data_IF_716834236419
#
_entry.id   IF_716834236419
#
_cell.length_a   1.000
_cell.length_b   1.000
_cell.length_c   1.000
_cell.angle_alpha   90.00
_cell.angle_beta   90.00
_cell.angle_gamma   90.00
#
_symmetry.space_group_name_H-M   'P 1'
#
loop_
_entity.id
_entity.type
_entity.pdbx_description
1 polymer ?
#
# COMPACT_ATOMS: atom_id res chain seq x y z
N UNK A 1 -24.42 4.47 14.21
CA UNK A 1 -25.26 4.65 13.96
C UNK A 1 -26.15 3.83 13.20
N UNK A 2 -27.13 3.35 12.86
CA UNK A 2 -27.83 2.48 12.12
C UNK A 2 -27.61 2.73 10.65
N UNK A 3 -26.94 1.31 9.68
CA UNK A 3 -26.28 1.47 8.68
C UNK A 3 -24.93 2.18 8.49
N UNK A 4 -24.17 2.17 9.96
CA UNK A 4 -22.68 2.47 9.68
C UNK A 4 -21.94 1.06 9.60
N UNK A 5 -21.07 0.82 8.42
CA UNK A 5 -20.37 -0.04 8.06
C UNK A 5 -18.31 -0.67 8.55
N UNK A 6 -18.07 -1.24 8.70
CA UNK A 6 -16.75 -1.52 9.33
C UNK A 6 -15.98 -1.06 7.53
N UNK A 7 -15.19 -1.36 8.22
CA UNK A 7 -13.91 -1.07 6.87
C UNK A 7 -13.53 -2.64 6.43
N UNK A 8 -13.52 -3.82 7.67
CA UNK A 8 -13.70 -5.06 7.14
C UNK A 8 -14.75 -4.92 7.31
N UNK A 9 -15.95 -5.88 6.73
CA UNK A 9 -17.30 -5.86 6.48
C UNK A 9 -18.01 -6.96 7.83
N UNK A 10 -16.70 -7.91 8.15
CA UNK A 10 -17.23 -9.19 8.80
C UNK A 10 -17.07 -8.71 10.32
N UNK A 11 -16.73 -7.33 10.85
CA UNK A 11 -16.70 -6.46 12.16
C UNK A 11 -17.55 -5.52 12.36
N UNK A 12 -17.33 -5.67 13.73
CA UNK A 12 -18.65 -4.64 14.22
C UNK A 12 -17.82 -3.34 14.01
N UNK A 13 -18.55 -2.13 13.34
CA UNK A 13 -18.40 -0.55 13.30
C UNK A 13 -17.97 -0.15 14.95
N UNK A 14 -16.55 0.20 15.52
CA UNK A 14 -16.79 0.63 17.16
C UNK A 14 -15.76 2.43 16.83
N UNK A 15 -15.39 2.71 15.59
CA UNK A 15 -14.92 4.13 15.49
C UNK A 15 -15.27 4.99 13.76
N UNK A 16 -16.02 6.38 14.05
CA UNK A 16 -16.35 6.98 13.34
C UNK A 16 -15.63 8.56 13.03
N UNK A 17 -14.61 8.69 11.97
CA UNK A 17 -13.98 9.54 12.04
C UNK A 17 -15.12 10.58 11.84
N UNK A 18 -14.73 11.92 12.51
CA UNK A 18 -15.45 13.00 12.46
C UNK A 18 -14.96 13.84 11.09
N UNK A 19 -15.85 13.84 10.17
CA UNK A 19 -15.31 14.67 8.67
C UNK A 19 -14.89 16.31 9.04
N UNK A 20 -14.67 16.72 8.28
CA UNK A 20 -14.47 18.18 8.60
C UNK A 20 -15.46 19.10 7.98
N UNK A 21 -15.94 20.09 7.84
CA UNK A 21 -16.44 21.15 7.32
C UNK A 21 -16.49 21.27 5.88
N UNK A 22 -17.41 20.62 4.87
CA UNK A 22 -16.81 21.31 3.45
C UNK A 22 -16.83 22.70 3.03
N UNK A 23 -15.30 22.83 2.56
CA UNK A 23 -15.22 24.15 2.20
C UNK A 23 -14.61 25.23 3.40
N UNK A 24 -14.72 24.62 4.97
CA UNK A 24 -13.73 25.07 5.47
C UNK A 24 -12.42 24.83 5.13
N UNK A 25 -11.26 26.06 5.43
CA UNK A 25 -10.29 26.10 5.70
C UNK A 25 -9.57 25.21 6.09
N UNK A 26 -8.36 24.06 5.95
CA UNK A 26 -7.68 23.41 6.57
C UNK A 26 -7.12 23.88 8.01
N UNK A 27 -7.54 24.01 9.06
CA UNK A 27 -6.69 24.14 10.30
C UNK A 27 -6.05 22.98 11.26
N UNK A 28 -5.29 23.88 11.78
CA UNK A 28 -4.35 22.50 12.87
C UNK A 28 -4.67 22.95 14.71
N UNK A 29 -6.61 22.56 14.17
CA UNK A 29 -7.28 21.94 15.61
C UNK A 29 -6.72 21.02 16.43
N UNK A 30 -6.11 19.40 15.40
CA UNK A 30 -5.87 18.67 16.26
C UNK A 30 -4.26 18.63 17.04
N UNK A 31 -4.60 18.04 17.78
CA UNK A 31 -3.07 17.38 18.42
C UNK A 31 -3.09 15.71 18.87
N UNK A 32 -2.63 15.54 17.79
CA UNK A 32 -1.85 14.16 17.34
C UNK A 32 -0.82 13.69 19.21
N UNK A 33 -1.16 12.15 19.10
CA UNK A 33 -0.25 12.02 20.25
C UNK A 33 1.31 11.79 19.53
N UNK A 34 2.36 12.08 20.29
CA UNK A 34 3.55 12.39 19.85
C UNK A 34 4.40 10.72 19.38
N UNK A 35 3.45 9.61 20.70
CA UNK A 35 3.80 8.39 20.35
C UNK A 35 2.81 7.58 19.36
N UNK A 36 3.85 6.08 19.30
CA UNK A 36 2.18 5.62 18.55
C UNK A 36 1.69 4.57 19.49
N UNK A 37 0.45 4.63 19.99
CA UNK A 37 -0.65 3.68 20.26
C UNK A 37 -0.54 2.73 20.01
N UNK A 38 -1.13 1.12 20.64
CA UNK A 38 -1.26 0.18 20.19
C UNK A 38 -2.32 0.03 19.07
N UNK A 39 -2.14 -0.11 18.10
CA UNK A 39 -3.79 0.11 16.82
C UNK A 39 -3.39 -1.40 16.41
N UNK A 40 -4.08 -2.51 17.33
CA UNK A 40 -4.30 -3.90 16.46
C UNK A 40 -5.46 -4.09 15.21
N UNK A 41 -4.82 -4.71 14.20
CA UNK A 41 -5.94 -5.37 13.56
C UNK A 41 -7.69 -4.77 13.86
N UNK A 42 -7.84 -5.55 14.48
CA UNK A 42 -9.29 -5.31 14.92
C UNK A 42 -9.38 -3.61 15.59
N UNK A 43 -9.15 -2.91 15.57
CA UNK A 43 -9.16 -1.55 15.84
C UNK A 43 -9.26 -0.73 14.60
N UNK A 44 -8.66 -1.22 13.52
CA UNK A 44 -8.74 -0.35 12.05
C UNK A 44 -9.45 -0.63 11.13
N UNK A 45 -9.48 -2.53 11.56
CA UNK A 45 -10.65 -3.33 11.04
C UNK A 45 -12.16 -2.57 11.13
N UNK A 46 -12.58 -2.57 12.65
CA UNK A 46 -13.43 -1.49 12.91
C UNK A 46 -13.67 -0.06 12.60
N UNK A 47 -12.50 0.49 11.51
CA UNK A 47 -13.19 2.39 10.95
C UNK A 47 -14.30 2.02 10.42
N UNK A 48 -15.15 2.74 10.92
CA UNK A 48 -16.54 2.93 10.24
C UNK A 48 -16.36 4.07 8.68
N UNK A 49 -16.12 3.40 7.56
CA UNK A 49 -16.02 3.50 6.15
C UNK A 49 -16.91 3.61 5.07
N UNK A 50 -17.40 4.98 4.58
CA UNK A 50 -18.59 5.06 3.37
C UNK A 50 -18.79 3.49 2.58
N UNK A 51 -19.81 3.70 1.98
CA UNK A 51 -20.54 2.34 1.29
C UNK A 51 -20.57 2.84 0.27
N UNK A 52 -20.98 4.20 0.52
CA UNK A 52 -21.55 4.72 -1.14
C UNK A 52 -20.57 5.09 -2.18
N UNK A 53 -20.97 4.42 -3.27
CA UNK A 53 -20.00 4.52 -4.73
C UNK A 53 -19.86 6.45 -5.07
N UNK A 54 -20.70 7.09 -4.66
CA UNK A 54 -20.36 8.38 -5.05
C UNK A 54 -19.20 8.86 -3.98
N UNK A 55 -19.00 8.47 -2.86
CA UNK A 55 -17.62 8.56 -1.64
C UNK A 55 -16.68 7.99 -2.02
N UNK A 56 -17.05 7.06 -2.71
CA UNK A 56 -15.55 5.96 -2.93
C UNK A 56 -14.18 6.75 -2.94
N UNK A 57 -14.22 8.12 -3.92
CA UNK A 57 -12.73 8.84 -3.76
C UNK A 57 -12.97 9.99 -3.19
N UNK A 58 -14.32 10.80 -2.00
CA UNK A 58 -13.99 11.26 -1.16
C UNK A 58 -13.13 10.81 0.26
N UNK A 59 -13.01 11.74 0.96
CA UNK A 59 -12.46 11.52 2.57
C UNK A 59 -13.45 10.24 3.36
N UNK A 60 -14.35 10.29 3.05
CA UNK A 60 -15.50 9.19 4.02
C UNK A 60 -14.95 7.74 3.72
N UNK A 61 -15.08 7.89 1.99
CA UNK A 61 -14.32 6.78 1.75
C UNK A 61 -12.75 5.98 1.61
N UNK A 62 -11.90 6.86 1.51
CA UNK A 62 -10.61 6.78 1.50
C UNK A 62 -9.95 5.28 1.62
N UNK A 63 -10.43 5.02 3.45
CA UNK A 63 -10.04 4.10 4.25
C UNK A 63 -10.49 2.95 2.96
N UNK A 64 -11.11 2.61 2.84
CA UNK A 64 -11.80 1.09 2.35
C UNK A 64 -11.09 1.49 1.04
N UNK A 65 -11.01 2.53 0.00
CA UNK A 65 -10.12 2.18 -1.38
C UNK A 65 -8.85 1.50 -1.28
N UNK A 66 -8.45 1.82 0.11
CA UNK A 66 -6.88 1.36 0.34
C UNK A 66 -6.86 -0.09 0.95
N UNK A 67 -7.91 -0.23 1.55
CA UNK A 67 -8.00 -1.84 1.52
C UNK A 67 -8.71 -2.85 0.15
N UNK A 68 -9.21 -2.02 -0.58
CA UNK A 68 -9.89 -2.66 -1.99
C UNK A 68 -8.75 -2.91 -2.28
N UNK A 69 -7.74 -1.79 -2.72
CA UNK A 69 -6.98 -1.80 -3.54
C UNK A 69 -5.79 -2.90 -3.28
N UNK A 70 -5.69 -3.28 -1.36
CA UNK A 70 -4.48 -3.98 -0.80
C UNK A 70 -5.36 -5.61 -1.38
N UNK A 71 -6.13 -5.51 -0.96
CA UNK A 71 -7.12 -7.26 -1.01
C UNK A 71 -6.86 -7.67 -2.71
N UNK A 72 -6.42 -6.63 -3.65
CA UNK A 72 -5.89 -7.03 -4.46
C UNK A 72 -4.13 -7.99 -4.93
N UNK A 73 -3.67 -7.54 -3.55
CA UNK A 73 -2.90 -8.43 -3.63
C UNK A 73 -2.71 -9.76 -2.38
N UNK A 74 -3.64 -9.94 -1.87
CA UNK A 74 -4.38 -11.21 -0.94
C UNK A 74 -3.91 -12.14 -1.69
N UNK A 75 -2.91 -13.00 -1.36
CA UNK A 75 -2.56 -14.50 -1.65
C UNK A 75 -1.92 -14.43 -2.80
N UNK A 76 -0.59 -13.04 -3.02
CA UNK A 76 0.45 -12.61 -3.97
C UNK A 76 1.32 -12.69 -2.88
N UNK A 77 1.82 -13.22 -1.97
CA UNK A 77 2.63 -13.03 -1.14
C UNK A 77 3.66 -13.79 -1.02
N UNK A 78 4.86 -13.59 -0.88
CA UNK A 78 5.96 -14.07 -1.26
C UNK A 78 6.02 -15.79 0.14
N UNK A 79 5.94 -16.58 -0.81
CA UNK A 79 6.14 -18.09 0.68
C UNK A 79 7.21 -18.12 1.32
N UNK A 80 8.50 -17.06 0.90
CA UNK A 80 9.69 -16.66 1.62
C UNK A 80 9.51 -15.07 1.94
N UNK A 81 9.34 -15.17 3.55
CA UNK A 81 9.45 -13.91 4.19
C UNK A 81 11.32 -13.07 4.50
N UNK A 82 12.11 -12.65 3.29
CA UNK A 82 12.59 -12.20 3.55
C UNK A 82 13.38 -10.54 4.45
N UNK A 83 13.63 -10.88 5.45
CA UNK A 83 13.80 -9.81 6.27
C UNK A 83 14.66 -8.84 6.02
N UNK A 84 14.72 -8.23 4.43
CA UNK A 84 15.43 -7.07 3.95
C UNK A 84 16.20 -6.17 4.88
N UNK A 85 15.52 -5.75 5.95
CA UNK A 85 14.98 -4.18 6.81
C UNK A 85 16.00 -4.86 7.91
N UNK A 86 16.34 -5.91 8.00
CA UNK A 86 17.12 -6.77 9.43
C UNK A 86 18.78 -7.30 9.00
N UNK A 87 18.86 -7.13 7.72
CA UNK A 87 20.30 -7.35 7.33
C UNK A 87 21.32 -6.28 7.35
N UNK A 88 22.55 -6.77 7.94
CA UNK A 88 23.91 -5.81 7.20
C UNK A 88 24.67 -6.70 6.34
N UNK A 89 24.74 -5.89 5.17
CA UNK A 89 25.69 -6.69 4.43
C UNK A 89 27.00 -6.74 4.76
N UNK A 90 28.23 -8.02 4.62
CA UNK A 90 29.42 -7.85 5.11
C UNK A 90 29.80 -6.23 4.00
N UNK A 91 31.17 -5.54 5.00
CA UNK A 91 31.36 -4.14 4.53
C UNK A 91 32.41 -4.78 2.97
N UNK A 92 33.03 -5.61 3.33
CA UNK A 92 33.72 -6.52 1.75
C UNK A 92 32.76 -6.33 0.70
N UNK A 93 31.33 -6.93 0.83
CA UNK A 93 30.62 -7.06 -0.25
C UNK A 93 29.61 -5.69 -0.17
N UNK A 94 29.31 -4.64 0.09
CA UNK A 94 28.85 -3.77 0.39
C UNK A 94 28.74 -2.95 -0.72
N UNK A 95 29.64 -2.40 -1.57
CA UNK A 95 30.21 -1.78 -2.77
C UNK A 95 29.60 -2.53 -3.56
N UNK A 96 30.06 -4.56 -3.93
CA UNK A 96 29.77 -4.62 -5.11
C UNK A 96 27.81 -4.85 -5.14
N UNK A 97 27.15 -5.34 -3.68
CA UNK A 97 25.99 -5.39 -3.44
C UNK A 97 25.04 -4.33 -4.20
N UNK A 98 26.06 -2.71 -3.50
CA UNK A 98 24.68 -1.05 -4.24
C UNK A 98 25.40 -1.22 -5.22
N UNK A 99 26.30 -2.06 -6.15
CA UNK A 99 25.92 -1.77 -7.82
C UNK A 99 24.94 -2.45 -8.30
N UNK A 100 24.96 -3.81 -7.74
CA UNK A 100 23.83 -4.45 -8.16
C UNK A 100 22.65 -4.88 -8.01
N UNK A 101 22.14 -3.72 -6.71
CA UNK A 101 20.97 -3.53 -6.65
C UNK A 101 20.65 -2.17 -7.36
N UNK A 102 21.39 -1.11 -7.74
CA UNK A 102 21.32 -0.36 -8.23
C UNK A 102 21.17 -0.54 -10.06
N UNK A 103 21.95 -1.89 -10.47
CA UNK A 103 21.52 -2.07 -12.22
C UNK A 103 20.37 -2.71 -12.00
N UNK A 104 19.84 -3.46 -11.44
CA UNK A 104 18.61 -4.19 -10.94
C UNK A 104 17.38 -3.11 -11.18
N UNK A 105 17.43 -2.33 -9.99
CA UNK A 105 16.33 -1.13 -10.36
C UNK A 105 16.38 -0.48 -11.28
N UNK A 106 17.34 -0.12 -12.09
CA UNK A 106 17.08 0.78 -12.84
C UNK A 106 16.64 -0.10 -14.41
N UNK A 107 16.79 -1.95 -13.96
CA UNK A 107 16.37 -2.49 -15.37
C UNK A 107 14.80 -2.70 -14.90
N UNK A 108 14.50 -2.57 -13.56
CA UNK A 108 13.12 -2.98 -13.38
C UNK A 108 12.15 -1.75 -13.80
N UNK A 109 12.80 -0.08 -13.18
CA UNK A 109 11.90 1.22 -13.54
C UNK A 109 11.80 1.27 -15.55
N UNK A 110 13.28 1.02 -15.85
CA UNK A 110 13.08 1.22 -17.30
C UNK A 110 12.12 -0.17 -18.11
N UNK A 111 11.94 -0.91 -17.61
CA UNK A 111 10.95 -1.96 -17.98
C UNK A 111 9.70 -1.49 -17.74
N UNK A 112 9.35 -0.97 -16.31
CA UNK A 112 7.71 -0.71 -15.85
C UNK A 112 7.28 0.56 -16.80
N UNK A 113 8.14 1.69 -17.55
CA UNK A 113 7.92 2.74 -17.86
C UNK A 113 7.56 2.21 -19.38
N UNK A 114 8.15 1.09 -19.83
CA UNK A 114 7.73 0.33 -21.06
C UNK A 114 6.65 -0.33 -21.09
N UNK A 115 6.07 -1.39 -19.55
CA UNK A 115 5.03 -2.23 -19.59
C UNK A 115 3.74 -0.67 -19.27
N UNK A 116 3.74 0.47 -18.27
CA UNK A 116 3.08 1.92 -18.43
C UNK A 116 2.43 2.45 -19.91
N UNK A 117 3.33 2.39 -20.52
CA UNK A 117 3.04 2.98 -21.95
C UNK A 117 2.73 2.52 -22.95
N UNK A 118 2.72 0.90 -22.64
CA UNK A 118 2.38 -0.02 -23.94
C UNK A 118 3.27 -0.30 -24.70
N UNK A 119 5.03 0.32 -24.61
CA UNK A 119 5.63 -0.47 -25.45
C UNK A 119 5.85 -2.24 -25.17
N UNK A 120 5.64 -2.06 -23.74
CA UNK A 120 5.45 -3.67 -23.58
C UNK A 120 4.50 -4.35 -23.22
N UNK A 121 3.99 -5.77 -23.41
CA UNK A 121 2.67 -6.47 -23.19
C UNK A 121 2.55 -7.50 -21.72
N UNK A 122 2.10 -7.48 -21.36
CA UNK A 122 2.25 -7.63 -19.75
C UNK A 122 1.91 -9.59 -20.02
N UNK A 123 1.56 -9.54 -21.11
CA UNK A 123 1.14 -11.45 -21.21
C UNK A 123 2.23 -11.95 -22.40
N UNK A 124 2.57 -10.98 -23.23
CA UNK A 124 3.76 -11.29 -23.97
C UNK A 124 5.39 -11.36 -23.50
N UNK A 125 5.26 -10.49 -23.19
CA UNK A 125 6.59 -9.63 -22.54
C UNK A 125 7.15 -9.61 -21.49
N UNK A 126 6.43 -10.50 -20.55
CA UNK A 126 6.24 -10.88 -19.09
C UNK A 126 7.71 -12.00 -18.85
N UNK A 127 7.87 -13.26 -19.67
CA UNK A 127 8.68 -14.03 -19.73
C UNK A 127 10.32 -13.73 -19.95
N UNK A 128 10.29 -12.95 -21.06
CA UNK A 128 11.59 -12.13 -21.35
C UNK A 128 11.97 -11.06 -20.61
N UNK A 129 11.52 -10.28 -19.78
CA UNK A 129 11.60 -9.44 -18.99
C UNK A 129 12.30 -10.46 -17.74
N UNK A 130 11.91 -11.10 -16.95
CA UNK A 130 12.04 -12.21 -16.14
C UNK A 130 13.33 -12.76 -16.25
N UNK A 131 13.70 -13.25 -17.72
CA UNK A 131 14.31 -13.86 -18.00
C UNK A 131 15.83 -13.12 -17.88
N UNK A 132 15.76 -11.20 -18.19
CA UNK A 132 16.82 -10.64 -17.85
C UNK A 132 17.48 -10.26 -16.75
N UNK A 133 16.67 -10.66 -15.38
CA UNK A 133 17.15 -10.06 -13.83
C UNK A 133 17.80 -11.46 -13.90
N UNK A 134 17.92 -12.50 -14.50
CA UNK A 134 19.10 -13.57 -14.45
C UNK A 134 20.03 -13.37 -14.99
N UNK A 135 20.63 -12.02 -15.42
CA UNK A 135 22.17 -12.01 -16.13
C UNK A 135 22.85 -10.96 -15.23
#
# INVERSE_FOLDING_TARGET
QEGDVALNKDVEPIFAVIPGVEGEEPHNSNWGAAAQYFQPKAFRDGWIQSVDPAEYYMPSGYERRLQDATDLYAGKESPDLFPFWALWPDPATADALAMQRQNITDYINQNALQFVTGAKNLDSDWDSYVAGLEQ
#
